data_IF_394637776195
#
_entry.id   IF_394637776195
#
_cell.length_a   1.000
_cell.length_b   1.000
_cell.length_c   1.000
_cell.angle_alpha   90.00
_cell.angle_beta   90.00
_cell.angle_gamma   90.00
#
_symmetry.space_group_name_H-M   'P 1'
#
loop_
_entity.id
_entity.type
_entity.pdbx_description
1 polymer ?
#
# COMPACT_ATOMS: atom_id res chain seq x y z
N UNK A 1 -9.09 -16.59 13.88
CA UNK A 1 -9.15 -15.95 12.84
C UNK A 1 -11.65 -15.17 13.14
N UNK A 2 -11.71 -13.98 12.84
CA UNK A 2 -12.86 -13.24 13.56
C UNK A 2 -14.04 -13.71 12.20
N UNK A 3 -14.52 -13.42 12.69
CA UNK A 3 -15.82 -13.56 11.99
C UNK A 3 -15.82 -12.62 10.36
N UNK A 4 -15.52 -10.99 11.15
CA UNK A 4 -15.33 -10.67 10.22
C UNK A 4 -14.26 -11.08 8.50
N UNK A 5 -12.87 -11.73 9.47
CA UNK A 5 -12.41 -12.03 8.66
C UNK A 5 -12.78 -13.73 7.50
N UNK A 6 -13.22 -14.53 8.59
CA UNK A 6 -14.09 -15.53 7.46
C UNK A 6 -14.92 -14.99 6.46
N UNK A 7 -15.87 -13.56 6.81
CA UNK A 7 -16.90 -13.30 5.85
C UNK A 7 -16.02 -12.76 4.51
N UNK A 8 -14.94 -12.09 4.91
CA UNK A 8 -14.19 -11.70 3.72
C UNK A 8 -13.47 -12.63 3.00
N UNK A 9 -13.00 -13.48 3.80
CA UNK A 9 -12.34 -14.69 2.89
C UNK A 9 -13.42 -15.31 2.05
N UNK A 10 -14.53 -15.57 2.35
CA UNK A 10 -15.52 -16.15 1.65
C UNK A 10 -15.72 -15.67 0.46
N UNK A 11 -16.22 -13.94 1.03
CA UNK A 11 -16.27 -12.70 0.27
C UNK A 11 -15.47 -13.21 -1.77
N UNK A 12 -14.35 -12.71 -0.97
CA UNK A 12 -12.77 -13.12 -2.14
C UNK A 12 -12.85 -14.14 -2.82
N UNK A 13 -13.03 -15.45 -2.31
CA UNK A 13 -12.92 -16.57 -3.23
C UNK A 13 -14.17 -16.83 -3.98
N UNK A 14 -15.46 -16.37 -3.64
CA UNK A 14 -16.78 -15.93 -4.49
C UNK A 14 -16.17 -14.92 -5.60
N UNK A 15 -15.62 -13.69 -5.45
CA UNK A 15 -15.47 -12.77 -6.44
C UNK A 15 -13.93 -13.30 -7.60
N UNK A 16 -13.03 -13.88 -6.60
CA UNK A 16 -12.22 -14.54 -7.39
C UNK A 16 -11.52 -15.90 -7.40
N UNK A 17 -12.79 -16.99 -8.23
CA UNK A 17 -12.85 -17.88 -8.56
C UNK A 17 -11.57 -18.42 -8.75
N UNK A 18 -11.15 -17.82 -9.51
CA UNK A 18 -9.65 -18.16 -10.62
C UNK A 18 -8.80 -18.08 -9.91
N UNK A 19 -8.38 -17.20 -9.00
CA UNK A 19 -7.78 -16.69 -8.08
C UNK A 19 -7.78 -17.61 -6.68
N UNK A 20 -6.16 -17.31 -6.21
CA UNK A 20 -5.63 -18.06 -4.95
C UNK A 20 -5.67 -16.85 -3.69
N UNK A 21 -6.62 -17.53 -2.97
CA UNK A 21 -6.39 -16.41 -1.36
C UNK A 21 -5.73 -16.86 -0.21
N UNK A 22 -4.71 -16.60 0.25
CA UNK A 22 -4.29 -17.09 1.31
C UNK A 22 -4.70 -16.03 2.43
N UNK A 23 -4.70 -16.76 3.47
CA UNK A 23 -5.04 -16.75 4.82
C UNK A 23 -3.74 -16.36 5.63
N UNK A 24 -3.62 -15.69 6.36
CA UNK A 24 -2.80 -15.70 7.36
C UNK A 24 -1.08 -15.82 7.46
N UNK A 25 -0.94 -14.91 5.72
CA UNK A 25 0.52 -15.52 5.39
C UNK A 25 1.76 -14.30 5.95
N UNK A 26 2.69 -14.92 6.50
CA UNK A 26 4.01 -14.78 7.20
C UNK A 26 5.04 -13.94 5.63
N UNK A 27 5.35 -12.80 6.50
CA UNK A 27 5.98 -11.38 5.67
C UNK A 27 7.70 -11.84 4.94
N UNK A 28 7.96 -12.92 5.95
CA UNK A 28 9.15 -13.84 5.24
C UNK A 28 8.70 -14.65 3.88
N UNK A 29 7.46 -14.96 3.52
CA UNK A 29 6.95 -16.04 2.46
C UNK A 29 6.91 -14.66 1.16
N UNK A 30 6.66 -13.27 1.48
CA UNK A 30 6.18 -12.05 0.70
C UNK A 30 7.45 -11.31 0.50
N UNK A 31 8.55 -11.28 1.56
CA UNK A 31 9.35 -10.52 1.20
C UNK A 31 10.76 -11.32 0.74
N UNK A 32 11.28 -11.23 0.18
CA UNK A 32 13.16 -11.87 0.11
C UNK A 32 14.36 -10.64 -0.08
N UNK A 33 14.30 -10.33 1.37
CA UNK A 33 15.59 -9.44 1.65
C UNK A 33 17.57 -10.46 2.08
N UNK A 34 18.19 -9.84 1.50
CA UNK A 34 19.36 -10.53 1.60
C UNK A 34 20.05 -10.24 2.50
N UNK A 35 19.45 -8.94 4.16
CA UNK A 35 19.72 -8.30 4.25
C UNK A 35 18.98 -8.58 5.97
N UNK A 36 20.20 -10.16 6.88
CA UNK A 36 19.22 -10.55 8.29
C UNK A 36 19.29 -9.50 8.98
N UNK A 37 19.38 -8.36 9.16
CA UNK A 37 19.13 -7.61 10.07
C UNK A 37 17.52 -6.97 9.94
N UNK A 38 17.55 -6.91 8.63
CA UNK A 38 15.36 -6.08 8.11
C UNK A 38 14.84 -7.56 8.15
N UNK A 39 15.64 -8.74 8.28
CA UNK A 39 14.50 -10.05 8.63
C UNK A 39 14.30 -9.72 9.95
N UNK A 40 15.16 -10.02 10.74
CA UNK A 40 14.90 -9.94 12.41
C UNK A 40 13.16 -9.23 12.56
N UNK A 41 12.97 -7.33 11.93
CA UNK A 41 12.27 -7.00 12.41
C UNK A 41 11.11 -7.42 11.61
N UNK A 42 10.84 -8.08 10.37
CA UNK A 42 9.34 -8.77 9.82
C UNK A 42 9.48 -10.27 10.12
N UNK A 43 10.31 -10.76 11.16
CA UNK A 43 10.07 -11.95 11.51
C UNK A 43 9.04 -12.29 12.89
N UNK A 44 7.89 -12.87 12.23
CA UNK A 44 6.76 -12.89 13.08
C UNK A 44 5.09 -11.79 12.74
N UNK A 45 5.78 -10.93 11.81
CA UNK A 45 4.56 -10.72 11.25
C UNK A 45 4.24 -11.21 10.09
N UNK A 46 2.68 -11.43 10.21
CA UNK A 46 1.76 -12.06 8.94
C UNK A 46 0.50 -10.85 8.66
N UNK A 47 0.27 -11.12 7.51
CA UNK A 47 -0.59 -10.53 6.56
C UNK A 47 -2.26 -11.20 6.95
N UNK A 48 -2.86 -10.65 7.19
CA UNK A 48 -4.28 -11.51 7.25
C UNK A 48 -4.93 -12.30 5.98
N UNK A 49 -4.86 -11.05 4.92
CA UNK A 49 -5.17 -11.90 3.37
C UNK A 49 -3.76 -11.80 2.41
N UNK A 50 -3.44 -12.25 1.41
CA UNK A 50 -2.86 -12.30 0.81
C UNK A 50 -4.02 -12.98 -0.64
N UNK A 51 -3.60 -11.99 -1.66
CA UNK A 51 -4.35 -12.79 -3.13
C UNK A 51 -3.14 -12.59 -3.96
N UNK A 52 -3.23 -13.76 -4.68
CA UNK A 52 -2.60 -14.46 -5.75
C UNK A 52 -3.42 -14.78 -7.14
N UNK A 53 -2.64 -14.10 -7.89
CA UNK A 53 -2.95 -14.96 -9.29
C UNK A 53 -3.07 -16.25 -10.11
N UNK A 54 -3.43 -16.54 -10.85
CA UNK A 54 -3.32 -18.04 -11.25
C UNK A 54 -1.31 -18.41 -11.10
N UNK A 55 -0.69 -17.45 -11.78
CA UNK A 55 0.64 -17.98 -11.47
C UNK A 55 1.34 -17.86 -10.06
N UNK A 56 0.43 -17.63 -9.30
CA UNK A 56 0.90 -17.81 -7.94
C UNK A 56 1.84 -16.25 -7.50
N UNK A 57 1.60 -15.44 -8.34
CA UNK A 57 2.24 -13.85 -8.08
C UNK A 57 1.27 -13.32 -7.01
N UNK A 58 1.62 -12.67 -5.98
CA UNK A 58 1.12 -11.63 -5.30
C UNK A 58 0.54 -10.14 -5.77
N UNK A 59 -0.78 -10.12 -5.72
CA UNK A 59 -1.39 -9.28 -6.54
C UNK A 59 -1.68 -8.28 -5.66
N UNK A 60 -2.36 -8.07 -4.21
CA UNK A 60 -2.71 -7.57 -3.36
C UNK A 60 -2.94 -8.03 -2.07
N UNK A 61 -2.56 -7.26 -0.99
CA UNK A 61 -2.50 -8.21 0.39
C UNK A 61 -3.59 -7.02 1.24
N UNK A 62 -3.97 -8.04 1.89
CA UNK A 62 -5.25 -7.11 2.99
C UNK A 62 -5.28 -7.11 4.37
N UNK A 63 -5.43 -6.38 4.90
CA UNK A 63 -5.75 -6.44 6.20
C UNK A 63 -6.60 -5.87 6.58
N UNK A 64 -7.39 -6.50 7.81
CA UNK A 64 -8.50 -6.16 8.60
C UNK A 64 -8.00 -5.18 9.72
N UNK A 65 -8.52 -4.28 9.79
CA UNK A 65 -8.06 -3.15 11.07
C UNK A 65 -9.18 -3.75 12.28
N UNK A 66 -9.10 -4.39 13.11
CA UNK A 66 -9.66 -4.05 14.61
C UNK A 66 -9.38 -3.23 15.39
N UNK A 67 -9.73 -2.86 16.98
CA UNK A 67 -9.75 -1.42 17.37
C UNK A 67 -8.50 -1.80 17.95
N UNK A 68 -7.78 -3.21 18.23
CA UNK A 68 -6.22 -3.53 18.14
C UNK A 68 -4.88 -2.59 17.28
N UNK A 69 -5.48 -1.95 16.00
CA UNK A 69 -4.69 -1.02 15.43
C UNK A 69 -4.09 -0.09 15.51
N UNK A 70 -4.97 0.74 16.87
CA UNK A 70 -4.64 1.91 17.35
C UNK A 70 -3.33 1.67 18.05
N UNK A 71 -3.24 1.10 18.61
CA UNK A 71 -2.03 0.12 19.61
C UNK A 71 -1.05 -0.90 18.94
N UNK A 72 -1.31 -0.96 17.28
CA UNK A 72 -0.32 -1.84 16.70
C UNK A 72 0.51 -0.57 15.58
N UNK A 73 -0.45 0.78 15.49
CA UNK A 73 -0.01 1.71 14.12
C UNK A 73 1.11 1.83 13.43
N UNK A 74 1.92 1.48 14.85
CA UNK A 74 3.60 2.39 14.15
C UNK A 74 4.33 0.75 13.39
N UNK A 75 3.92 -0.36 14.09
CA UNK A 75 3.97 -1.79 13.51
C UNK A 75 3.60 -1.87 12.34
N UNK A 76 2.24 -1.57 12.11
CA UNK A 76 1.60 -1.54 10.89
C UNK A 76 2.39 -0.56 9.44
N UNK A 77 2.39 0.36 9.78
CA UNK A 77 2.79 1.43 9.10
C UNK A 77 4.70 1.14 8.32
N UNK A 78 5.19 0.42 9.30
CA UNK A 78 6.25 -0.29 8.78
C UNK A 78 6.59 -1.59 8.26
N UNK A 79 5.44 -2.40 8.52
CA UNK A 79 4.45 -3.09 7.59
C UNK A 79 4.14 -3.26 5.98
N UNK A 80 3.75 -1.69 5.86
CA UNK A 80 3.31 -1.13 4.61
C UNK A 80 3.97 -0.36 3.51
N UNK A 81 4.96 -0.05 4.33
CA UNK A 81 6.46 0.51 4.02
C UNK A 81 6.71 -0.53 3.64
N UNK A 82 7.46 -1.31 4.15
CA UNK A 82 8.20 -2.83 3.71
C UNK A 82 7.40 -3.25 2.23
N UNK A 83 6.41 -3.15 2.61
CA UNK A 83 5.42 -4.15 1.30
C UNK A 83 5.30 -3.45 0.07
N UNK A 84 4.74 -1.80 -0.07
CA UNK A 84 5.43 -0.65 -0.79
C UNK A 84 6.86 -0.67 -1.44
N UNK A 85 7.52 -0.56 -0.74
CA UNK A 85 9.27 -0.69 -1.08
C UNK A 85 9.34 -2.50 -2.28
N UNK A 86 8.40 -3.11 -1.65
CA UNK A 86 8.36 -4.55 -2.60
C UNK A 86 7.59 -4.54 -4.05
N UNK A 87 7.25 -2.93 -3.92
CA UNK A 87 5.86 -2.75 -5.23
C UNK A 87 4.82 -3.78 -5.06
N UNK A 88 4.32 -4.56 -3.53
CA UNK A 88 3.13 -4.87 -2.97
C UNK A 88 1.89 -3.81 -2.42
N UNK A 89 0.56 -4.10 -3.12
CA UNK A 89 -0.31 -2.93 -2.75
C UNK A 89 -0.83 -3.56 -1.23
N UNK A 90 -1.46 -2.58 -0.79
CA UNK A 90 -1.76 -2.94 0.86
C UNK A 90 -2.88 -2.35 0.92
N UNK A 91 -3.84 -3.03 0.98
CA UNK A 91 -5.69 -2.85 0.96
C UNK A 91 -6.14 -3.14 2.35
N UNK A 92 -6.43 -2.02 3.58
CA UNK A 92 -6.99 -1.87 4.78
C UNK A 92 -8.47 -1.47 4.68
N UNK A 93 -9.07 -2.54 5.03
CA UNK A 93 -10.07 -2.37 5.55
C UNK A 93 -10.58 -2.96 6.99
N UNK A 94 -11.03 -1.27 7.65
CA UNK A 94 -12.15 -1.22 9.00
C UNK A 94 -13.16 -2.15 9.28
N UNK A 95 -13.84 -2.69 8.30
CA UNK A 95 -15.44 -3.20 8.49
C UNK A 95 -15.29 -4.47 7.03
N UNK A 96 -16.00 -5.26 6.92
CA UNK A 96 -16.04 -6.16 6.26
C UNK A 96 -16.16 -5.64 4.85
N UNK A 97 -15.55 -5.47 3.43
CA UNK A 97 -15.77 -5.32 2.43
C UNK A 97 -16.77 -5.76 1.48
N UNK A 98 -17.22 -5.46 0.98
CA UNK A 98 -18.00 -5.81 -0.43
C UNK A 98 -17.58 -6.64 -1.30
N UNK A 99 -18.04 -7.57 -2.49
CA UNK A 99 -17.76 -7.93 -3.39
C UNK A 99 -17.21 -7.38 -4.42
N UNK A 100 -17.98 -6.23 -4.46
CA UNK A 100 -17.60 -5.33 -5.24
C UNK A 100 -16.70 -4.44 -5.30
N UNK A 101 -16.41 -3.90 -3.88
CA UNK A 101 -15.49 -3.28 -3.54
C UNK A 101 -13.90 -3.81 -3.87
N UNK A 102 -14.15 -5.32 -3.51
CA UNK A 102 -12.90 -6.24 -3.27
C UNK A 102 -12.52 -6.47 -5.03
N UNK A 103 -13.70 -6.22 -6.06
CA UNK A 103 -13.04 -6.59 -6.98
C UNK A 103 -12.52 -5.11 -7.93
N UNK A 104 -13.36 -4.03 -7.48
CA UNK A 104 -12.67 -2.87 -8.13
C UNK A 104 -11.51 -2.57 -7.31
N UNK A 105 -10.83 -2.81 -6.33
CA UNK A 105 -9.68 -2.39 -5.28
C UNK A 105 -8.45 -3.51 -6.28
N UNK A 106 -8.91 -4.64 -6.44
CA UNK A 106 -7.89 -5.55 -6.92
C UNK A 106 -8.32 -5.67 -8.34
N UNK A 107 -8.40 -5.16 -8.83
CA UNK A 107 -8.55 -4.79 -10.44
C UNK A 107 -8.28 -3.40 -11.20
N UNK A 108 -7.28 -2.41 -10.36
CA UNK A 108 -6.99 -1.47 -10.92
C UNK A 108 -6.42 -1.13 -12.29
N UNK A 109 -5.76 -2.70 -12.52
CA UNK A 109 -5.26 -2.43 -13.67
C UNK A 109 -6.15 -2.10 -14.89
N UNK A 110 -6.84 -1.68 -15.06
CA UNK A 110 -7.92 -0.63 -16.08
C UNK A 110 -7.64 0.77 -16.27
N UNK A 111 -7.19 1.06 -14.89
CA UNK A 111 -7.08 2.58 -14.48
C UNK A 111 -5.86 3.10 -13.76
N UNK A 112 -4.57 2.53 -13.81
CA UNK A 112 -3.70 3.50 -13.76
C UNK A 112 -2.40 3.05 -14.91
N UNK A 113 -1.97 4.10 -15.31
CA UNK A 113 -0.24 3.57 -16.10
C UNK A 113 0.94 4.20 -14.60
N UNK A 114 1.36 3.41 -14.65
CA UNK A 114 3.07 3.06 -14.84
C UNK A 114 3.45 4.39 -13.79
N UNK A 115 3.22 4.12 -12.40
CA UNK A 115 4.26 4.62 -11.51
C UNK A 115 5.16 3.93 -11.16
N UNK A 116 6.07 3.71 -11.82
CA UNK A 116 7.78 3.76 -11.81
C UNK A 116 8.38 4.33 -10.22
N UNK A 117 8.78 3.22 -10.02
CA UNK A 117 9.50 3.66 -8.37
C UNK A 117 10.72 4.42 -9.15
N UNK A 118 10.88 5.82 -9.11
CA UNK A 118 12.08 6.97 -9.02
C UNK A 118 12.82 6.99 -7.67
N UNK A 119 13.67 6.29 -8.23
CA UNK A 119 14.83 6.15 -7.37
C UNK A 119 16.48 5.71 -8.01
N UNK A 120 17.12 6.73 -8.66
CA UNK A 120 18.13 7.46 -7.98
C UNK A 120 18.67 8.26 -9.02
N UNK A 121 19.22 9.89 -9.04
CA UNK A 121 20.63 10.34 -9.39
C UNK A 121 20.99 11.00 -10.44
N UNK A 122 20.92 12.35 -9.88
CA UNK A 122 22.23 13.35 -10.86
C UNK A 122 21.88 13.50 -12.43
N UNK A 123 20.91 14.83 -12.65
CA UNK A 123 21.67 15.71 -12.74
C UNK A 123 20.72 17.26 -12.79
N UNK A 124 21.64 18.24 -12.07
CA UNK A 124 21.24 19.89 -12.06
C UNK A 124 21.25 20.33 -14.08
N UNK A 125 21.20 21.28 -13.75
CA UNK A 125 20.40 22.77 -13.48
C UNK A 125 19.54 23.60 -13.63
N UNK A 126 19.41 23.87 -12.48
CA UNK A 126 18.31 25.27 -12.68
C UNK A 126 18.99 26.08 -13.62
N UNK A 127 18.21 27.10 -13.69
CA UNK A 127 17.22 28.05 -13.74
C UNK A 127 16.22 28.50 -14.79
N UNK A 128 14.92 29.15 -14.71
CA UNK A 128 14.38 29.83 -14.96
C UNK A 128 13.01 30.10 -14.46
N UNK A 129 12.99 31.78 -13.77
CA UNK A 129 12.31 32.39 -13.27
C UNK A 129 11.40 32.51 -14.41
N UNK A 130 10.39 34.00 -13.99
CA UNK A 130 9.13 34.72 -14.59
C UNK A 130 8.38 33.98 -15.25
N UNK A 131 7.18 34.89 -15.07
CA UNK A 131 6.32 35.89 -14.87
C UNK A 131 5.80 36.11 -13.65
N UNK A 132 5.42 37.10 -13.15
CA UNK A 132 4.99 38.47 -12.55
C UNK A 132 3.75 38.95 -13.51
N UNK A 133 3.07 39.31 -12.38
CA UNK A 133 1.83 40.67 -12.43
C UNK A 133 1.32 40.73 -10.84
N UNK A 134 1.29 41.45 -10.29
CA UNK A 134 1.57 43.03 -10.36
C UNK A 134 1.22 43.48 -8.70
N UNK A 135 2.56 44.28 -8.40
CA UNK A 135 2.72 45.58 -7.47
C UNK A 135 1.80 46.74 -7.76
N UNK A 136 0.66 46.84 -7.02
CA UNK A 136 0.79 48.52 -6.89
C UNK A 136 0.32 48.82 -5.39
N UNK A 137 1.77 49.17 -4.77
CA UNK A 137 2.04 50.76 -4.70
C UNK A 137 1.21 51.63 -4.18
N UNK A 138 1.41 51.66 -2.54
CA UNK A 138 1.29 53.04 -2.14
C UNK A 138 2.23 53.34 -0.83
N UNK A 139 3.31 54.11 -1.50
CA UNK A 139 3.82 55.47 -1.01
C UNK A 139 4.41 55.71 0.49
N UNK A 140 5.20 55.12 0.66
CA UNK A 140 6.13 56.04 1.92
C UNK A 140 6.93 57.10 1.30
N UNK A 141 5.89 58.23 1.92
CA UNK A 141 6.61 59.67 1.96
C UNK A 141 7.14 60.22 2.96
N UNK A 142 7.91 60.73 3.10
CA UNK A 142 8.68 61.81 4.77
C UNK A 142 7.48 62.92 4.59
N UNK A 143 7.76 62.84 5.89
CA UNK A 143 7.67 64.37 6.56
C UNK A 143 8.22 64.33 8.02
#
# INVERSE_FOLDING_TARGET
MNIAEQITLMRLQAVLPRHTVLAHVSFDALLTTKFAHTRRKYQGLVADFVVLDQQHQVLAIIEIADESYVNRLHQKHYQDSLLELAGYRVLRYSSIPTEQELREDLMPDLFEPMSIPTTVVTSAPLPKMERMMKYNEFAVKSY
#
